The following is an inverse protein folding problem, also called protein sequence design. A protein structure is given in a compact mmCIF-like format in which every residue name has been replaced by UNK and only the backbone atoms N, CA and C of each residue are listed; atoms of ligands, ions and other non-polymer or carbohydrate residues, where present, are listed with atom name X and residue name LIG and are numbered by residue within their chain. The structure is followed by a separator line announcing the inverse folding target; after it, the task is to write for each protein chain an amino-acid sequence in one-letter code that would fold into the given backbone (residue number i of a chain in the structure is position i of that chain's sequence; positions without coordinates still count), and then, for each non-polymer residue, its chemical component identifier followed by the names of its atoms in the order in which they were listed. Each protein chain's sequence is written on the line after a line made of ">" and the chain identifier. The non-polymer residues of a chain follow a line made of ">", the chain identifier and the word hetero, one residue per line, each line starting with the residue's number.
data_IF_248481775391
#
_entry.id   IF_248481775391
#
_cell.length_a   1.000
_cell.length_b   1.000
_cell.length_c   1.000
_cell.angle_alpha   90.00
_cell.angle_beta   90.00
_cell.angle_gamma   90.00
#
_symmetry.space_group_name_H-M   'P 1'
#
loop_
_entity.id
_entity.type
_entity.pdbx_description
1 polymer ?
#
# COMPACT_ATOMS: atom_id res chain seq x y z
N UNK A 1 -1.95 5.76 19.57
CA UNK A 1 -2.63 7.04 18.66
C UNK A 1 -2.33 6.69 17.19
N UNK A 2 -3.20 5.94 16.62
CA UNK A 2 -2.74 4.64 15.62
C UNK A 2 -3.75 5.54 14.62
N UNK A 3 -3.03 6.74 14.02
CA UNK A 3 -3.23 7.52 12.61
C UNK A 3 -3.12 6.31 11.52
N UNK A 4 -4.42 5.96 11.20
CA UNK A 4 -3.92 4.70 10.12
C UNK A 4 -3.84 5.86 8.76
N UNK A 5 -2.51 4.68 8.31
CA UNK A 5 -1.89 5.88 6.70
C UNK A 5 -2.98 5.98 6.26
N UNK A 6 -2.93 7.04 5.42
CA UNK A 6 -4.28 7.64 4.06
C UNK A 6 -3.85 7.46 3.06
N UNK A 7 -4.26 7.25 1.97
CA UNK A 7 -3.85 7.65 0.52
C UNK A 7 -3.76 9.20 -0.33
N UNK A 8 -2.37 9.11 -0.71
CA UNK A 8 -2.17 10.49 -0.92
C UNK A 8 -2.81 10.86 -2.17
N UNK A 9 -3.24 10.40 -3.17
CA UNK A 9 -4.31 10.74 -4.51
C UNK A 9 -6.04 11.72 -3.62
N UNK A 10 -6.65 10.85 -2.36
CA UNK A 10 -7.75 10.90 -2.03
C UNK A 10 -8.15 10.80 -0.55
N UNK A 11 -7.13 10.56 0.35
CA UNK A 11 -7.30 10.34 1.46
C UNK A 11 -7.98 9.44 2.18
N UNK A 12 -8.58 8.89 1.28
CA UNK A 12 -8.92 7.23 2.18
C UNK A 12 -8.06 6.52 2.78
N UNK A 13 -8.75 5.20 3.63
CA UNK A 13 -7.80 4.61 4.12
C UNK A 13 -7.11 4.05 2.87
N UNK A 14 -5.74 3.90 3.37
CA UNK A 14 -4.34 3.21 2.75
C UNK A 14 -4.09 1.84 3.02
N UNK A 15 -4.28 0.91 1.65
CA UNK A 15 -4.51 -1.09 2.15
C UNK A 15 -3.05 -0.87 2.00
N UNK A 16 -2.33 0.04 1.33
CA UNK A 16 -0.57 -0.18 1.49
C UNK A 16 0.58 0.86 1.03
N UNK A 17 1.32 0.35 0.79
CA UNK A 17 2.90 1.26 -0.09
C UNK A 17 2.48 0.81 -1.23
N UNK A 18 2.76 1.53 -2.53
CA UNK A 18 3.86 0.86 -3.61
C UNK A 18 4.76 1.96 -3.58
N UNK A 19 5.83 1.19 -4.39
CA UNK A 19 6.93 2.15 -5.11
C UNK A 19 7.61 1.86 -6.22
N UNK A 20 7.43 2.81 -7.07
CA UNK A 20 7.53 2.47 -8.70
C UNK A 20 8.83 3.22 -8.69
N UNK A 21 10.04 2.70 -8.88
CA UNK A 21 11.42 2.99 -9.07
C UNK A 21 11.53 4.30 -7.66
N UNK A 22 11.52 5.51 -7.82
CA UNK A 22 12.45 6.79 -6.93
C UNK A 22 11.06 7.29 -6.04
N UNK A 23 9.78 6.25 -6.46
CA UNK A 23 8.52 6.88 -5.68
C UNK A 23 7.87 5.99 -4.38
N UNK A 24 7.94 6.70 -3.74
CA UNK A 24 6.73 5.63 -3.07
C UNK A 24 6.24 6.61 -2.21
N UNK A 25 4.55 6.01 -2.41
CA UNK A 25 3.58 6.73 -2.16
C UNK A 25 2.38 5.60 -1.30
N UNK A 26 1.55 5.94 -0.41
CA UNK A 26 0.59 5.37 -0.12
C UNK A 26 -1.11 5.14 -0.85
N UNK A 27 -1.57 4.37 -1.08
CA UNK A 27 -2.77 4.23 -1.88
C UNK A 27 -3.69 3.64 -1.07
N UNK A 28 -5.01 3.63 -1.42
CA UNK A 28 -6.14 3.36 -1.38
C UNK A 28 -6.79 1.93 -2.03
N UNK A 29 -7.58 0.91 -1.93
CA UNK A 29 -8.10 0.20 -3.23
C UNK A 29 -8.35 0.76 -4.21
N UNK A 30 -8.66 1.71 -4.64
CA UNK A 30 -9.03 2.61 -5.93
C UNK A 30 -7.61 2.88 -6.43
N UNK A 31 -6.72 3.36 -5.82
CA UNK A 31 -5.26 3.94 -6.45
C UNK A 31 -4.21 2.78 -6.32
N UNK A 32 -4.51 2.11 -5.74
CA UNK A 32 -3.70 0.58 -5.42
C UNK A 32 -3.08 -0.04 -7.25
N UNK A 33 -2.00 -0.18 -7.17
CA UNK A 33 -1.63 -1.05 -8.59
C UNK A 33 -2.32 -2.53 -8.05
N UNK A 34 -2.82 -2.88 -9.56
CA UNK A 34 -2.49 -4.50 -9.43
C UNK A 34 -2.20 -5.50 -8.72
N UNK A 35 -0.42 -5.15 -9.01
CA UNK A 35 0.18 -5.83 -8.07
C UNK A 35 -0.22 -6.09 -6.19
N UNK A 36 0.07 -4.78 -5.82
CA UNK A 36 -0.64 -4.46 -4.59
C UNK A 36 -1.82 -4.86 -3.97
N UNK A 37 -3.00 -5.08 -5.18
CA UNK A 37 -4.11 -5.68 -4.82
C UNK A 37 -4.18 -7.07 -5.03
N UNK A 38 -3.64 -7.95 -5.46
CA UNK A 38 -3.26 -9.20 -5.43
C UNK A 38 -2.67 -9.79 -3.87
N UNK A 39 -1.61 -8.98 -3.34
CA UNK A 39 -1.18 -9.51 -2.25
C UNK A 39 -2.09 -9.84 -1.21
N UNK A 40 -1.94 -10.45 -0.20
CA UNK A 40 -2.55 -10.76 0.91
C UNK A 40 -2.16 -9.60 2.30
N UNK A 41 -3.20 -9.47 3.27
CA UNK A 41 -3.13 -8.45 3.85
C UNK A 41 -1.50 -8.80 5.02
N UNK A 42 -0.69 -7.69 5.15
CA UNK A 42 0.81 -8.18 5.50
C UNK A 42 1.88 -8.72 4.43
N UNK A 43 1.39 -8.97 3.59
CA UNK A 43 2.45 -9.23 2.72
C UNK A 43 3.11 -8.38 1.81
N UNK A 44 4.50 -8.47 1.58
CA UNK A 44 5.15 -7.37 0.82
C UNK A 44 6.31 -8.39 -0.29
N UNK A 45 6.21 -7.63 -1.09
CA UNK A 45 6.54 -7.98 -3.05
C UNK A 45 7.31 -6.78 -3.14
N UNK A 46 8.74 -7.22 -3.19
CA UNK A 46 10.03 -6.46 -3.74
C UNK A 46 10.22 -7.07 -5.24
N UNK A 47 10.37 -5.92 -6.38
CA UNK A 47 10.89 -6.12 -8.03
C UNK A 47 12.42 -6.02 -7.66
N UNK A 48 13.05 -5.55 -8.44
CA UNK A 48 14.42 -5.54 -9.09
C UNK A 48 14.24 -3.75 -8.41
N UNK A 49 13.38 -2.60 -9.39
CA UNK A 49 12.75 -1.40 -9.43
C UNK A 49 11.37 -1.31 -8.33
N UNK A 50 11.14 -2.41 -8.08
CA UNK A 50 9.33 -1.70 -7.06
C UNK A 50 9.38 -2.42 -6.16
N UNK A 51 8.44 -1.63 -5.08
CA UNK A 51 8.03 -2.25 -4.04
C UNK A 51 6.80 -2.34 -3.82
N UNK A 52 5.85 -3.16 -3.26
CA UNK A 52 4.78 -3.24 -2.89
C UNK A 52 4.42 -4.00 -1.56
N UNK A 53 3.46 -3.32 -0.47
CA UNK A 53 3.94 -3.74 0.54
C UNK A 53 2.09 -3.55 1.39
N UNK A 54 0.90 -4.66 1.33
CA UNK A 54 -0.32 -4.22 1.52
C UNK A 54 0.30 -4.46 3.27
N UNK A 55 -0.92 -3.53 3.82
CA UNK A 55 -0.87 -3.03 5.33
C UNK A 55 -1.45 -4.46 5.62
N UNK A 56 -1.10 -4.73 6.95
CA UNK A 56 -1.93 -5.93 7.90
C UNK A 56 -2.95 -5.61 8.51
N UNK A 57 -4.41 -5.68 8.04
CA UNK A 57 -5.21 -5.62 8.59
C UNK A 57 -5.70 -5.93 9.48
N UNK A 58 -4.59 -5.57 11.00
CA UNK A 58 -5.11 -6.19 12.67
C UNK A 58 -6.00 -4.87 12.66
N UNK A 59 -7.55 -5.93 12.61
CA UNK A 59 -8.36 -4.99 13.59
C UNK A 59 -7.62 -5.26 14.76
N UNK A 60 -7.48 -4.42 15.71
CA UNK A 60 -6.86 -5.03 17.21
C UNK A 60 -8.11 -4.18 17.85
#
# INVERSE_FOLDING_TARGET
>A
MDKKPRCEYCEKDAIGIQSLGTCVSLVCRDHADSHLLALKPGEKQAYDYCYFERFDTIDA
#
